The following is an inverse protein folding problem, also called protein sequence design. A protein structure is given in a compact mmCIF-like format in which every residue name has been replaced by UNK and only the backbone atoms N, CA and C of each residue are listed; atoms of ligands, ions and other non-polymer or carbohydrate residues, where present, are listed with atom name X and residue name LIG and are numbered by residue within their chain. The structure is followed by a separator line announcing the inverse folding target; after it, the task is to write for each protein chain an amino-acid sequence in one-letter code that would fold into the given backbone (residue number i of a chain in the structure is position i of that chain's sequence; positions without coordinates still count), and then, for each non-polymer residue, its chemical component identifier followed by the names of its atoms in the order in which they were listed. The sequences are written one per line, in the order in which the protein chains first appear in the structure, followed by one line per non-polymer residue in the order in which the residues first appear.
data_IF_976870985748
#
_entry.id   IF_976870985748
#
_cell.length_a   1.000
_cell.length_b   1.000
_cell.length_c   1.000
_cell.angle_alpha   90.00
_cell.angle_beta   90.00
_cell.angle_gamma   90.00
#
_symmetry.space_group_name_H-M   'P 1'
#
loop_
_entity.id
_entity.type
_entity.pdbx_description
1 polymer ?
#
# COMPACT_ATOMS: atom_id res chain seq x y z
N UNK A 1 -23.21 17.94 0.31
CA UNK A 1 -22.21 16.60 1.04
C UNK A 1 -22.79 15.74 1.67
N UNK A 2 -21.97 14.40 1.35
CA UNK A 2 -22.69 12.86 1.89
C UNK A 2 -21.78 12.42 2.48
N UNK A 3 -21.71 11.41 3.54
CA UNK A 3 -20.81 10.72 3.76
C UNK A 3 -21.31 8.84 2.85
N UNK A 4 -20.35 8.90 2.61
CA UNK A 4 -20.74 7.47 1.86
C UNK A 4 -19.89 6.35 2.19
N UNK A 5 -19.94 5.39 1.81
CA UNK A 5 -19.17 4.31 1.89
C UNK A 5 -18.43 3.70 0.80
N UNK A 6 -17.70 3.83 1.14
CA UNK A 6 -16.26 3.14 -0.52
C UNK A 6 -15.53 2.04 -0.24
N UNK A 7 -15.28 0.82 -0.60
CA UNK A 7 -14.43 -0.50 -0.91
C UNK A 7 -13.80 -0.12 -2.30
N UNK A 8 -12.41 0.26 -1.71
CA UNK A 8 -11.52 0.47 -2.74
C UNK A 8 -10.50 -0.80 -2.60
N UNK A 9 -10.03 -1.46 -3.64
CA UNK A 9 -9.55 -2.79 -4.22
C UNK A 9 -8.00 -2.58 -4.26
N UNK A 10 -7.04 -2.42 -3.25
CA UNK A 10 -5.24 -2.29 -3.58
C UNK A 10 -4.80 -3.14 -4.04
N UNK A 11 -4.04 -3.55 -5.32
CA UNK A 11 -3.50 -4.89 -5.45
C UNK A 11 -2.07 -4.23 -5.90
N UNK A 12 -0.91 -5.19 -4.98
CA UNK A 12 0.14 -4.99 -4.61
C UNK A 12 0.72 -6.04 -5.81
N UNK A 13 1.65 -5.33 -6.83
CA UNK A 13 1.60 -6.30 -8.03
C UNK A 13 3.23 -6.97 -7.80
N UNK A 14 3.86 -5.68 -7.73
CA UNK A 14 5.65 -6.29 -7.46
C UNK A 14 6.17 -4.93 -6.55
N UNK A 15 7.35 -5.05 -5.74
CA UNK A 15 8.21 -4.71 -5.24
C UNK A 15 9.40 -4.37 -5.90
N UNK A 16 9.90 -3.41 -6.19
CA UNK A 16 11.55 -3.24 -6.17
C UNK A 16 12.13 -2.40 -4.93
N UNK A 17 13.22 -3.11 -4.59
CA UNK A 17 14.20 -2.94 -3.39
C UNK A 17 15.37 -3.42 -3.65
N UNK A 18 16.18 -2.21 -3.73
CA UNK A 18 17.67 -2.64 -3.13
C UNK A 18 18.18 -4.14 -1.94
N UNK A 19 18.95 -5.17 -2.06
CA UNK A 19 19.20 -5.62 -1.28
C UNK A 19 20.40 -6.22 -1.53
N UNK A 20 21.00 -6.29 -0.46
CA UNK A 20 22.84 -6.76 -0.46
C UNK A 20 23.11 -8.15 0.24
N UNK A 21 21.69 -8.85 0.48
CA UNK A 21 21.40 -10.41 1.19
C UNK A 21 20.28 -10.65 0.86
N UNK A 22 20.15 -12.15 0.98
CA UNK A 22 18.82 -12.85 0.56
C UNK A 22 17.82 -12.15 2.37
N UNK A 23 16.75 -12.01 1.98
CA UNK A 23 16.16 -11.44 2.98
C UNK A 23 14.35 -11.48 2.74
N UNK A 24 13.68 -11.88 4.14
CA UNK A 24 12.30 -12.02 3.86
C UNK A 24 11.78 -10.36 3.70
N UNK A 25 10.87 -10.24 2.86
CA UNK A 25 10.39 -8.91 2.63
C UNK A 25 8.29 -9.22 2.94
N UNK A 26 7.85 -8.50 3.50
CA UNK A 26 6.64 -8.07 3.63
C UNK A 26 5.85 -6.51 3.06
N UNK A 27 4.76 -6.42 2.20
CA UNK A 27 4.27 -5.41 2.18
C UNK A 27 2.50 -5.24 2.90
N UNK A 28 2.92 -4.27 4.44
CA UNK A 28 1.79 -3.82 5.08
C UNK A 28 1.22 -2.45 4.80
N UNK A 29 -0.18 -2.68 4.43
CA UNK A 29 -0.88 -1.62 4.51
C UNK A 29 -1.39 -1.68 6.15
N UNK A 30 -1.36 0.09 6.25
CA UNK A 30 -2.30 0.61 7.52
C UNK A 30 -3.03 1.58 7.79
N UNK A 31 -3.81 1.88 8.13
CA UNK A 31 -4.63 3.22 8.65
C UNK A 31 -5.19 2.84 9.81
N UNK A 32 -4.62 4.12 10.69
CA UNK A 32 -5.39 4.08 11.70
C UNK A 32 -4.97 2.73 12.85
N UNK A 33 -6.30 2.32 13.26
CA UNK A 33 -6.25 0.74 14.02
C UNK A 33 -6.14 -0.62 13.06
N UNK A 34 -6.65 0.08 11.69
CA UNK A 34 -6.73 -1.18 10.81
C UNK A 34 -5.29 -1.83 9.82
N UNK A 35 -5.23 -2.76 9.50
CA UNK A 35 -4.05 -3.45 9.16
C UNK A 35 -3.92 -4.58 8.48
N UNK A 36 -3.62 -4.24 6.88
CA UNK A 36 -3.74 -5.61 6.44
C UNK A 36 -1.73 -6.20 5.73
N UNK A 37 -1.65 -7.39 5.43
CA UNK A 37 -0.49 -8.07 5.32
C UNK A 37 0.00 -8.70 4.09
N UNK A 38 0.85 -9.21 2.75
CA UNK A 38 0.83 -9.22 2.20
C UNK A 38 1.43 -10.86 2.71
N UNK A 39 1.52 -12.12 1.85
CA UNK A 39 2.47 -12.89 2.56
C UNK A 39 3.99 -12.79 2.58
N UNK A 40 4.70 -13.13 3.65
CA UNK A 40 6.33 -13.07 3.24
C UNK A 40 6.80 -13.14 1.86
N UNK A 41 7.79 -12.75 0.93
CA UNK A 41 8.59 -13.39 -0.36
C UNK A 41 9.70 -12.68 0.11
N UNK A 42 10.48 -13.76 -0.66
CA UNK A 42 12.16 -14.26 -0.25
C UNK A 42 12.65 -13.61 -1.62
N UNK A 43 13.69 -12.27 -0.86
CA UNK A 43 14.02 -11.32 -1.63
C UNK A 43 15.63 -11.72 -2.32
N UNK A 44 16.48 -11.87 -2.74
CA UNK A 44 17.56 -12.40 -3.15
C UNK A 44 18.44 -11.28 -3.78
N UNK A 45 19.67 -11.50 -3.09
CA UNK A 45 20.80 -10.57 -3.77
C UNK A 45 20.90 -10.16 -4.87
N UNK A 46 20.55 -11.31 -5.53
CA UNK A 46 21.22 -10.99 -7.47
C UNK A 46 19.23 -10.69 -7.65
N UNK A 47 18.45 -10.76 -7.41
CA UNK A 47 16.94 -10.30 -7.37
C UNK A 47 16.75 -9.10 -6.98
N UNK A 48 16.16 -7.33 -7.79
CA UNK A 48 15.74 -6.60 -7.14
C UNK A 48 14.70 -6.08 -6.96
N UNK A 49 13.95 -7.01 -7.46
CA UNK A 49 12.24 -7.18 -7.57
C UNK A 49 11.33 -8.46 -7.15
N UNK A 50 10.53 -8.18 -6.21
CA UNK A 50 9.61 -9.62 -5.85
C UNK A 50 8.16 -8.85 -6.52
N UNK A 51 7.50 -10.35 -6.27
CA UNK A 51 6.10 -10.69 -7.18
C UNK A 51 5.40 -11.05 -6.00
N UNK A 52 4.81 -10.10 -5.54
CA UNK A 52 3.45 -10.30 -4.37
C UNK A 52 2.09 -10.77 -5.03
N UNK A 53 1.92 -10.70 -6.12
CA UNK A 53 0.17 -10.27 -6.53
C UNK A 53 -0.68 -10.26 -5.82
N UNK A 54 -0.89 -9.44 -4.43
CA UNK A 54 -2.20 -9.82 -3.47
C UNK A 54 -2.87 -8.29 -3.28
N UNK A 55 -3.79 -8.64 -3.16
CA UNK A 55 -5.01 -8.02 -2.96
C UNK A 55 -5.06 -7.90 -1.40
N UNK A 56 -5.67 -5.90 -1.53
CA UNK A 56 -6.75 -5.92 0.00
C UNK A 56 -7.94 -5.21 -0.68
N UNK A 57 -9.19 -5.29 0.30
CA UNK A 57 -10.41 -5.01 0.00
C UNK A 57 -10.19 -3.95 1.36
N UNK A 58 -10.59 -2.84 1.23
CA UNK A 58 -10.80 -1.64 2.28
C UNK A 58 -12.15 -1.34 1.90
N UNK A 59 -12.31 -1.32 3.59
CA UNK A 59 -13.86 -0.51 3.18
C UNK A 59 -13.75 0.74 4.06
N UNK A 60 -13.98 2.09 3.34
CA UNK A 60 -13.82 3.24 3.99
C UNK A 60 -14.95 4.48 3.60
N UNK A 61 -15.13 5.24 5.00
CA UNK A 61 -16.21 6.34 4.43
C UNK A 61 -15.77 7.68 4.47
N UNK A 62 -15.81 8.20 3.44
CA UNK A 62 -15.72 9.53 3.12
C UNK A 62 -16.75 10.46 2.64
N UNK A 63 -16.63 11.87 2.73
CA UNK A 63 -17.10 12.68 2.93
C UNK A 63 -16.97 13.57 1.25
N UNK A 64 -18.10 13.03 0.72
CA UNK A 64 -18.22 13.48 -0.79
C UNK A 64 -19.20 14.55 -1.50
N UNK A 65 -18.75 15.13 -2.52
CA UNK A 65 -19.59 16.00 -3.48
C UNK A 65 -20.73 15.57 -3.80
N UNK A 66 -21.69 16.42 -4.66
CA UNK A 66 -22.82 16.07 -4.97
C UNK A 66 -22.39 15.48 -6.58
N UNK A 67 -21.06 15.27 -6.96
CA UNK A 67 -20.25 13.81 -8.08
C UNK A 67 -19.89 13.17 -7.17
N UNK A 68 -20.13 12.63 -5.85
CA UNK A 68 -19.50 11.34 -6.00
C UNK A 68 -17.90 11.45 -5.10
N UNK A 69 -17.34 12.43 -5.41
CA UNK A 69 -15.54 12.57 -5.37
C UNK A 69 -15.29 12.85 -4.14
N UNK A 70 -14.51 12.39 -3.19
CA UNK A 70 -14.01 13.14 -1.93
C UNK A 70 -13.14 13.77 -1.83
N UNK A 71 -14.59 14.63 -0.83
CA UNK A 71 -13.44 16.22 -0.59
C UNK A 71 -12.57 16.40 0.00
N UNK A 72 -12.02 14.90 0.99
CA UNK A 72 -11.14 15.50 1.95
C UNK A 72 -9.62 14.21 1.83
N UNK A 73 -8.96 14.49 2.02
CA UNK A 73 -7.53 13.27 2.12
C UNK A 73 -7.89 12.13 2.98
N UNK A 74 -7.54 10.82 2.38
CA UNK A 74 -8.09 9.98 3.39
C UNK A 74 -6.74 9.31 3.44
N UNK A 75 -5.78 9.81 3.99
CA UNK A 75 -4.31 8.86 4.09
C UNK A 75 -4.21 7.69 4.40
N UNK A 76 -3.57 6.62 4.02
CA UNK A 76 -3.15 5.28 4.22
C UNK A 76 -1.79 5.03 4.30
N UNK A 77 -1.12 4.11 5.24
CA UNK A 77 0.71 4.30 4.66
C UNK A 77 0.87 2.63 4.17
N UNK A 78 2.03 2.33 3.55
CA UNK A 78 2.11 0.97 2.54
C UNK A 78 3.75 1.05 3.19
N UNK A 79 3.69 0.18 4.28
CA UNK A 79 5.46 -0.22 4.88
C UNK A 79 5.80 -1.39 4.36
N UNK A 80 6.80 -1.17 3.83
CA UNK A 80 8.14 -2.38 3.11
C UNK A 80 8.60 -2.84 4.71
N UNK A 81 8.41 -3.93 5.40
CA UNK A 81 8.99 -4.31 6.62
C UNK A 81 9.98 -5.84 6.20
N UNK A 82 10.89 -6.08 7.12
CA UNK A 82 11.71 -7.30 6.71
C UNK A 82 11.60 -7.62 8.32
N UNK A 83 12.58 -9.08 8.31
CA UNK A 83 12.15 -9.72 9.62
C UNK A 83 12.85 -8.96 10.80
N UNK A 84 12.73 -8.98 12.64
CA UNK A 84 13.21 -8.13 13.02
C UNK A 84 14.11 -7.92 13.21
N UNK A 85 15.23 -8.15 12.69
CA UNK A 85 16.91 -7.69 12.58
C UNK A 85 16.80 -6.44 11.66
N UNK A 86 16.12 -6.48 10.71
CA UNK A 86 16.13 -5.09 9.76
C UNK A 86 14.94 -4.43 9.54
N UNK A 87 13.61 -4.51 10.65
CA UNK A 87 12.92 -4.01 10.61
C UNK A 87 12.34 -3.20 9.34
N UNK A 88 12.34 -1.96 8.74
CA UNK A 88 11.66 -1.02 8.48
C UNK A 88 12.17 -0.61 6.96
N UNK A 89 12.18 -1.38 5.90
CA UNK A 89 13.11 -1.16 4.72
C UNK A 89 12.55 -0.11 3.90
N UNK A 90 11.38 0.94 4.14
CA UNK A 90 10.59 1.88 4.01
C UNK A 90 9.00 2.00 3.72
N UNK A 91 8.48 3.13 3.52
CA UNK A 91 7.18 3.87 3.89
C UNK A 91 6.83 4.46 2.56
N UNK A 92 5.55 4.49 1.83
CA UNK A 92 4.86 5.23 1.16
C UNK A 92 3.70 5.79 1.75
N UNK A 93 2.70 7.32 1.54
CA UNK A 93 1.78 7.53 2.14
C UNK A 93 1.07 7.30 0.59
N UNK A 94 -0.32 7.07 0.84
CA UNK A 94 -1.37 6.85 0.09
C UNK A 94 -2.74 7.45 0.33
N UNK A 95 -2.93 8.54 -1.08
CA UNK A 95 -4.11 8.87 -0.49
C UNK A 95 -5.38 8.54 -0.82
N UNK A 96 -6.24 7.64 -0.28
CA UNK A 96 -7.56 7.24 -0.52
C UNK A 96 -8.62 7.72 -1.47
N UNK A 97 -8.40 8.84 -1.21
CA UNK A 97 -9.41 10.26 -1.80
C UNK A 97 -9.25 10.27 -2.97
N UNK A 98 -8.09 10.44 -3.65
CA UNK A 98 -7.40 10.24 -5.04
C UNK A 98 -8.41 9.32 -6.09
N UNK A 99 -8.70 7.88 -5.80
CA UNK A 99 -9.76 7.00 -5.98
C UNK A 99 -11.51 7.45 -6.39
N UNK A 100 -11.90 6.80 -6.91
CA UNK A 100 -13.54 7.26 -7.67
C UNK A 100 -13.76 5.75 -7.69
N UNK A 101 -15.29 5.97 -7.27
CA UNK A 101 -16.18 4.83 -7.91
C UNK A 101 -16.05 4.71 -9.41
N UNK A 102 -15.46 3.03 -9.67
CA UNK A 102 -15.27 2.36 -11.12
C UNK A 102 -14.20 2.95 -11.70
N UNK A 103 -13.24 3.19 -10.93
CA UNK A 103 -11.80 3.85 -11.28
C UNK A 103 -10.71 2.80 -11.05
N UNK A 104 -9.76 2.71 -12.08
CA UNK A 104 -9.06 1.48 -12.13
C UNK A 104 -7.43 2.44 -12.31
N UNK A 105 -6.65 2.86 -11.55
CA UNK A 105 -5.08 3.42 -11.22
C UNK A 105 -4.11 2.88 -10.81
N UNK A 106 -3.49 2.55 -12.01
CA UNK A 106 -2.21 1.63 -11.84
C UNK A 106 -0.61 3.37 -11.74
N UNK A 107 -0.35 2.69 -9.98
CA UNK A 107 0.94 3.33 -9.65
C UNK A 107 2.10 2.87 -9.27
N UNK A 108 3.40 3.64 -9.99
CA UNK A 108 4.61 3.14 -9.16
C UNK A 108 4.47 4.16 -7.85
N UNK A 109 4.82 3.44 -6.75
CA UNK A 109 5.07 4.46 -5.44
C UNK A 109 6.06 4.13 -5.16
N UNK A 110 6.89 5.55 -4.89
CA UNK A 110 8.47 5.38 -4.64
C UNK A 110 8.37 5.53 -3.02
N UNK A 111 9.04 4.27 -2.95
CA UNK A 111 9.36 4.28 -1.20
C UNK A 111 10.70 5.04 -0.60
N UNK A 112 9.99 5.48 0.62
CA UNK A 112 10.73 6.72 1.11
C UNK A 112 11.59 6.24 2.35
N UNK A 113 12.52 6.39 2.85
CA UNK A 113 13.07 6.24 4.09
C UNK A 113 13.86 4.61 3.93
N UNK A 114 14.51 4.05 2.89
CA UNK A 114 15.00 3.13 2.14
C UNK A 114 16.39 3.17 3.24
N UNK A 115 16.68 2.14 4.01
CA UNK A 115 18.06 1.89 4.70
C UNK A 115 18.70 1.16 3.63
#
# INVERSE_FOLDING_TARGET
MSNKDLTITLKIKALRIPVNEKMPVIVIWSRQSKQAKTKKRLLMDNADTTVFDEEFAISTSMTCDEEGRPTKAKMSTLTVASDKARGILGKCDLDLAKFNYDDFQMHRIEVRECQ
#
